data_IF_886429847789
#
_entry.id   IF_886429847789
#
_cell.length_a   1.000
_cell.length_b   1.000
_cell.length_c   1.000
_cell.angle_alpha   90.00
_cell.angle_beta   90.00
_cell.angle_gamma   90.00
#
_symmetry.space_group_name_H-M   'P 1'
#
loop_
_entity.id
_entity.type
_entity.pdbx_description
1 polymer ?
#
# COMPACT_ATOMS: atom_id res chain seq x y z
N UNK A 1 -19.12 -61.21 26.33
CA UNK A 1 -20.23 -60.81 27.33
C UNK A 1 -19.73 -61.34 28.41
N UNK A 2 -19.10 -59.89 29.02
CA UNK A 2 -19.54 -59.20 30.53
C UNK A 2 -19.07 -57.78 30.74
N UNK A 3 -20.25 -57.17 31.35
CA UNK A 3 -20.39 -55.86 32.48
C UNK A 3 -19.16 -55.17 32.39
N UNK A 4 -19.05 -54.10 32.68
CA UNK A 4 -19.54 -53.67 33.75
C UNK A 4 -19.28 -51.77 33.92
N UNK A 5 -20.08 -50.73 33.99
CA UNK A 5 -20.54 -49.50 34.83
C UNK A 5 -19.65 -48.51 33.90
N UNK A 6 -19.98 -47.54 33.62
CA UNK A 6 -20.27 -45.87 34.30
C UNK A 6 -19.94 -45.26 35.04
N UNK A 7 -19.45 -44.02 34.79
CA UNK A 7 -20.05 -43.13 35.08
C UNK A 7 -20.05 -41.50 34.34
N UNK A 8 -21.22 -41.01 34.45
CA UNK A 8 -21.41 -39.51 33.74
C UNK A 8 -19.99 -38.60 34.16
N UNK A 9 -20.21 -37.74 34.04
CA UNK A 9 -20.36 -35.97 34.03
C UNK A 9 -18.92 -35.26 33.73
N UNK A 10 -19.23 -34.67 32.69
CA UNK A 10 -17.90 -33.01 32.54
C UNK A 10 -18.13 -32.71 30.99
N UNK A 11 -19.08 -32.02 30.22
CA UNK A 11 -18.98 -31.85 29.02
C UNK A 11 -18.42 -29.96 29.47
N UNK A 12 -18.00 -29.72 29.11
CA UNK A 12 -17.04 -28.53 28.98
C UNK A 12 -17.56 -27.69 27.60
N UNK A 13 -18.00 -26.47 27.28
CA UNK A 13 -18.04 -25.98 26.01
C UNK A 13 -17.25 -25.35 25.91
N UNK A 14 -16.33 -24.57 24.90
CA UNK A 14 -15.29 -23.41 24.53
C UNK A 14 -16.05 -22.46 24.04
N UNK A 15 -16.13 -20.96 24.78
CA UNK A 15 -16.49 -19.76 24.07
C UNK A 15 -17.74 -18.96 24.52
N UNK A 16 -17.78 -18.42 25.23
CA UNK A 16 -18.13 -17.07 25.35
C UNK A 16 -17.35 -16.24 25.73
N UNK A 17 -17.30 -14.75 25.36
CA UNK A 17 -16.56 -13.74 25.34
C UNK A 17 -16.52 -13.31 26.99
N UNK A 18 -15.90 -13.63 27.83
CA UNK A 18 -15.51 -12.67 28.89
C UNK A 18 -15.54 -10.77 28.80
N UNK A 19 -17.11 -10.56 28.95
CA UNK A 19 -17.11 -8.84 29.31
C UNK A 19 -16.16 -8.83 31.19
N UNK A 20 -15.11 -8.46 30.41
CA UNK A 20 -14.42 -7.66 31.67
C UNK A 20 -14.62 -6.25 31.99
N UNK A 21 -15.64 -6.13 33.28
CA UNK A 21 -15.97 -4.56 33.19
C UNK A 21 -14.17 -4.25 34.08
N UNK A 22 -13.42 -3.52 33.93
CA UNK A 22 -12.20 -2.57 34.82
C UNK A 22 -12.71 -1.48 35.05
N UNK A 23 -12.51 -1.11 36.08
CA UNK A 23 -12.90 0.51 36.54
C UNK A 23 -11.76 1.19 36.56
N UNK A 24 -11.68 2.62 35.96
CA UNK A 24 -10.88 3.76 35.77
C UNK A 24 -9.82 3.81 36.89
N UNK A 25 -8.53 3.85 36.15
CA UNK A 25 -7.36 4.51 36.55
C UNK A 25 -6.18 4.81 35.64
N UNK A 26 -6.22 5.92 35.80
CA UNK A 26 -5.27 6.13 34.47
C UNK A 26 -3.81 6.21 34.60
N UNK A 27 -2.86 5.18 33.25
CA UNK A 27 -1.72 4.71 33.18
C UNK A 27 -1.76 5.09 31.55
N UNK A 28 -0.97 5.85 30.71
CA UNK A 28 -0.41 5.44 29.56
C UNK A 28 -0.84 5.20 28.44
N UNK A 29 -1.84 5.10 28.08
CA UNK A 29 -1.79 4.49 26.75
C UNK A 29 -0.76 4.67 25.57
N UNK A 30 0.32 3.99 25.11
CA UNK A 30 1.09 4.70 24.39
C UNK A 30 0.25 5.18 23.13
N UNK A 31 1.03 6.47 22.78
CA UNK A 31 0.83 7.17 21.72
C UNK A 31 0.68 6.00 20.50
N UNK A 32 -0.90 6.34 19.91
CA UNK A 32 -0.69 5.47 18.56
C UNK A 32 0.41 5.61 17.30
N UNK A 33 0.98 3.94 17.42
CA UNK A 33 1.74 4.31 16.47
C UNK A 33 1.62 3.61 14.89
N UNK A 34 2.37 4.15 13.82
CA UNK A 34 1.94 3.70 12.72
C UNK A 34 2.54 2.04 12.53
N UNK A 35 2.61 1.50 11.28
CA UNK A 35 2.83 0.11 10.89
C UNK A 35 4.49 0.31 10.74
N UNK A 36 5.15 1.50 10.83
CA UNK A 36 6.64 1.51 11.63
C UNK A 36 7.02 1.71 12.88
N UNK A 37 6.16 1.41 13.67
CA UNK A 37 6.24 1.57 15.17
C UNK A 37 6.48 3.08 15.55
N UNK A 38 6.42 4.13 14.67
CA UNK A 38 6.79 6.00 14.91
C UNK A 38 5.64 5.83 15.97
N UNK A 39 5.52 6.74 16.50
CA UNK A 39 4.82 7.36 17.62
C UNK A 39 3.72 8.71 17.00
N UNK A 40 2.81 8.40 16.91
CA UNK A 40 1.93 9.85 16.46
C UNK A 40 1.64 10.97 17.38
N UNK A 41 2.05 11.89 17.54
CA UNK A 41 2.01 13.26 18.15
C UNK A 41 -0.03 13.81 18.05
N UNK A 42 -0.54 13.92 18.80
CA UNK A 42 -2.30 14.49 18.27
C UNK A 42 -1.54 15.91 18.15
N UNK A 43 -2.43 15.71 16.94
CA UNK A 43 -2.25 17.72 16.22
C UNK A 43 -1.47 17.96 14.88
N UNK A 44 -0.94 16.95 14.63
CA UNK A 44 -0.13 16.69 13.40
C UNK A 44 -0.93 16.18 12.41
N UNK A 45 -1.14 16.89 11.01
CA UNK A 45 -2.06 16.07 10.15
C UNK A 45 -1.89 14.74 10.08
N UNK A 46 -2.60 13.97 10.60
CA UNK A 46 -2.76 12.50 10.20
C UNK A 46 -1.94 12.06 9.06
N UNK A 47 -0.88 11.28 8.90
CA UNK A 47 -0.28 10.84 7.52
C UNK A 47 -1.14 10.39 7.05
N UNK A 48 -2.06 10.92 5.80
CA UNK A 48 -2.52 10.97 5.01
C UNK A 48 -2.34 9.73 3.88
N UNK A 49 -2.87 8.48 3.56
CA UNK A 49 -1.73 7.62 2.64
C UNK A 49 -1.30 8.35 1.59
N UNK A 50 0.16 7.97 1.43
CA UNK A 50 0.76 8.58 -0.38
C UNK A 50 0.22 8.32 -1.55
N UNK A 51 -1.28 7.99 -1.56
CA UNK A 51 -2.07 7.04 -2.43
C UNK A 51 -2.82 8.80 -2.99
N UNK A 52 -2.49 9.84 -2.53
CA UNK A 52 -3.48 11.18 -3.01
C UNK A 52 -2.96 11.80 -4.25
N UNK A 53 -4.00 11.61 -4.92
CA UNK A 53 -3.79 11.79 -6.38
C UNK A 53 -3.20 13.50 -6.85
N UNK A 54 -3.19 14.57 -5.65
CA UNK A 54 -2.73 15.60 -5.71
C UNK A 54 -1.02 15.65 -5.98
N UNK A 55 -0.48 14.60 -4.82
CA UNK A 55 0.74 14.42 -4.83
C UNK A 55 1.46 13.97 -6.04
N UNK A 56 1.02 12.88 -6.56
CA UNK A 56 1.41 11.55 -7.98
C UNK A 56 1.13 12.39 -9.12
N UNK A 57 -0.06 13.09 -9.74
CA UNK A 57 -0.49 13.77 -10.58
C UNK A 57 -0.38 15.08 -10.84
N UNK A 58 -0.75 16.11 -9.87
CA UNK A 58 -0.21 17.51 -9.88
C UNK A 58 1.08 17.70 -9.92
N UNK A 59 1.83 17.39 -8.62
CA UNK A 59 3.04 17.57 -8.63
C UNK A 59 3.92 16.68 -9.40
N UNK A 60 4.14 15.34 -9.43
CA UNK A 60 4.87 14.79 -9.55
C UNK A 60 4.94 14.92 -11.50
N UNK A 61 3.42 14.64 -12.10
CA UNK A 61 3.72 14.76 -13.80
C UNK A 61 3.10 16.20 -14.20
N UNK A 62 2.38 17.09 -13.29
CA UNK A 62 2.11 18.50 -13.60
C UNK A 62 3.54 18.99 -13.60
N UNK A 63 4.13 19.65 -12.57
CA UNK A 63 4.90 20.30 -12.01
C UNK A 63 6.40 19.86 -12.00
N UNK A 64 6.90 18.26 -11.73
CA UNK A 64 7.62 18.11 -12.24
C UNK A 64 7.98 17.13 -13.23
N UNK A 65 7.03 16.99 -14.11
CA UNK A 65 7.07 16.50 -15.69
C UNK A 65 8.05 14.83 -15.46
N UNK A 66 7.53 14.47 -14.01
CA UNK A 66 8.25 13.03 -14.00
C UNK A 66 7.34 12.15 -14.78
N UNK A 67 8.12 11.40 -15.44
CA UNK A 67 7.91 10.15 -16.87
C UNK A 67 7.74 8.84 -16.26
N UNK A 68 8.90 8.75 -15.29
CA UNK A 68 8.95 7.01 -14.56
C UNK A 68 7.35 6.63 -14.09
N UNK A 69 7.51 5.48 -13.42
CA UNK A 69 7.18 4.55 -12.62
C UNK A 69 7.20 4.86 -11.56
N UNK A 70 5.47 4.90 -10.69
CA UNK A 70 5.26 5.62 -9.08
C UNK A 70 4.70 3.59 -8.73
N UNK A 71 5.84 3.05 -7.85
CA UNK A 71 5.88 1.83 -7.31
C UNK A 71 5.18 1.94 -5.84
N UNK A 72 4.51 1.39 -5.20
CA UNK A 72 4.02 1.33 -4.02
C UNK A 72 5.03 0.42 -3.16
N UNK A 73 4.51 1.02 -1.69
CA UNK A 73 5.66 0.90 -0.67
C UNK A 73 4.78 -0.86 -0.41
N UNK A 74 5.34 -1.62 0.38
CA UNK A 74 5.30 -2.64 0.88
C UNK A 74 3.65 -2.86 1.13
N UNK A 75 2.66 -3.84 1.15
CA UNK A 75 0.99 -3.44 1.31
C UNK A 75 0.56 -2.08 1.64
N UNK A 76 1.07 -1.09 0.18
CA UNK A 76 0.93 0.33 1.02
C UNK A 76 -0.86 0.57 0.33
N UNK A 77 -0.87 0.08 -0.23
CA UNK A 77 -2.59 -0.42 -1.04
C UNK A 77 -3.77 -1.09 -0.14
N UNK A 78 -2.93 -2.08 0.05
CA UNK A 78 -3.98 -2.65 1.16
C UNK A 78 -4.36 -2.05 2.64
N UNK A 79 -3.29 -1.37 3.03
CA UNK A 79 -3.62 -0.14 4.56
C UNK A 79 -4.41 0.93 4.11
N UNK A 80 -4.67 1.01 3.09
CA UNK A 80 -5.92 1.68 2.08
C UNK A 80 -7.51 0.71 3.33
N UNK A 81 -7.79 0.02 3.26
CA UNK A 81 -8.76 -0.80 3.69
C UNK A 81 -8.54 -1.10 4.91
N UNK A 82 -7.35 -1.66 5.60
CA UNK A 82 -6.96 -2.10 6.81
C UNK A 82 -7.08 -1.01 7.76
N UNK A 83 -6.22 0.22 7.29
CA UNK A 83 -5.75 0.92 8.84
C UNK A 83 -6.37 2.41 8.31
N UNK A 84 -6.45 2.79 6.81
CA UNK A 84 -6.82 4.01 6.76
C UNK A 84 -8.68 3.94 6.66
N UNK A 85 -8.99 3.03 6.29
CA UNK A 85 -10.23 3.09 6.05
C UNK A 85 -10.70 3.69 4.50
N UNK A 86 -9.75 3.97 4.15
CA UNK A 86 -10.28 5.09 2.64
C UNK A 86 -11.13 4.49 1.68
N UNK A 87 -10.91 3.04 1.57
CA UNK A 87 -11.33 2.39 0.19
C UNK A 87 -11.98 0.57 1.15
N UNK A 88 -13.36 1.05 0.60
CA UNK A 88 -14.44 -0.24 0.67
C UNK A 88 -14.06 -1.83 0.80
N UNK A 89 -12.93 -1.54 -0.31
CA UNK A 89 -12.50 -3.14 -0.53
C UNK A 89 -11.90 -3.18 -0.97
N UNK A 90 -10.72 -4.25 -1.17
CA UNK A 90 -9.14 -4.60 -1.56
C UNK A 90 -9.61 -3.71 -3.34
N UNK A 91 -10.66 -4.39 -3.89
CA UNK A 91 -11.05 -3.52 -5.68
C UNK A 91 -11.08 -1.95 -5.55
N UNK A 92 -11.61 -1.57 -4.85
CA UNK A 92 -11.94 -0.12 -4.30
C UNK A 92 -10.60 0.74 -3.99
N UNK A 93 -9.61 -0.38 -3.15
CA UNK A 93 -8.28 0.36 -2.97
C UNK A 93 -7.28 0.14 -4.35
N UNK A 94 -7.35 -0.96 -5.33
CA UNK A 94 -7.06 -0.91 -6.42
C UNK A 94 -7.09 0.52 -7.33
N UNK A 95 -8.52 0.26 -7.42
CA UNK A 95 -9.14 1.39 -8.24
C UNK A 95 -8.81 3.15 -7.70
N UNK A 96 -8.57 3.22 -6.63
CA UNK A 96 -7.86 4.89 -6.17
C UNK A 96 -7.02 4.72 -6.00
N UNK A 97 -5.64 3.83 -6.08
CA UNK A 97 -4.42 3.69 -6.22
C UNK A 97 -3.80 4.22 -7.55
N UNK A 98 -4.15 3.13 -8.37
CA UNK A 98 -3.74 3.82 -10.07
C UNK A 98 -4.18 4.59 -10.87
N UNK A 99 -5.97 4.79 -10.16
CA UNK A 99 -6.37 6.15 -10.48
C UNK A 99 -5.36 7.36 -10.40
N UNK A 100 -4.97 7.46 -8.80
CA UNK A 100 -3.94 8.27 -8.56
C UNK A 100 -2.59 8.37 -9.18
N UNK A 101 -2.36 7.37 -10.26
CA UNK A 101 -0.92 7.43 -10.66
C UNK A 101 0.01 5.85 -10.30
N UNK A 102 -0.48 4.93 -9.48
CA UNK A 102 0.36 4.38 -9.24
C UNK A 102 0.46 3.10 -9.98
N UNK A 103 1.75 2.78 -10.35
CA UNK A 103 1.76 1.58 -11.62
C UNK A 103 1.97 0.28 -11.07
N UNK A 104 2.49 0.28 -9.92
CA UNK A 104 2.99 -1.41 -9.92
C UNK A 104 2.85 -1.22 -8.52
N UNK A 105 2.07 -2.39 -8.06
CA UNK A 105 1.87 -2.75 -6.55
C UNK A 105 3.04 -3.71 -5.47
N UNK A 106 3.26 -3.69 -4.79
CA UNK A 106 4.20 -4.39 -3.98
C UNK A 106 3.76 -5.18 -2.43
N UNK A 107 4.41 -6.13 -2.52
CA UNK A 107 5.23 -7.51 -2.93
C UNK A 107 4.61 -7.79 -4.36
N UNK A 108 3.35 -7.72 -4.61
CA UNK A 108 2.29 -8.60 -5.49
C UNK A 108 1.47 -7.67 -5.90
N UNK A 109 -0.10 -8.39 -6.42
CA UNK A 109 -0.77 -7.75 -6.75
C UNK A 109 -1.97 -7.91 -5.61
N UNK A 110 -1.90 -8.05 -5.02
CA UNK A 110 -3.33 -8.59 -3.56
C UNK A 110 -4.37 -7.96 -3.95
N UNK A 111 -3.78 -6.60 -4.41
CA UNK A 111 -5.44 -5.72 -4.65
C UNK A 111 -5.75 -5.64 -6.33
N UNK A 112 -3.99 -5.35 -7.43
CA UNK A 112 -4.77 -4.98 -8.19
C UNK A 112 -4.79 -6.14 -9.26
N UNK A 113 -5.06 -7.47 -8.63
CA UNK A 113 -5.89 -8.94 -9.01
C UNK A 113 -6.96 -8.81 -8.97
N UNK A 114 -7.73 -7.56 -9.02
CA UNK A 114 -9.52 -7.04 -8.63
C UNK A 114 -9.52 -6.25 -10.14
N UNK A 115 -8.22 -5.89 -10.57
CA UNK A 115 -9.12 -4.76 -11.99
C UNK A 115 -9.22 -4.89 -12.49
N UNK A 116 -9.31 -6.06 -13.21
CA UNK A 116 -10.21 -6.94 -14.23
C UNK A 116 -11.72 -6.69 -14.23
N UNK A 117 -12.10 -7.12 -12.62
CA UNK A 117 -13.24 -7.03 -12.14
C UNK A 117 -13.91 -5.35 -12.33
N UNK A 118 -13.15 -4.65 -11.58
CA UNK A 118 -13.61 -3.55 -11.75
C UNK A 118 -13.91 -2.79 -13.20
N UNK A 119 -12.88 -2.74 -13.97
CA UNK A 119 -12.98 -2.50 -15.46
C UNK A 119 -14.47 -3.35 -16.20
N UNK A 120 -14.91 -4.49 -15.85
CA UNK A 120 -15.63 -5.31 -16.34
C UNK A 120 -16.65 -4.37 -15.77
N UNK A 121 -16.80 -4.50 -14.32
CA UNK A 121 -17.57 -3.77 -13.54
C UNK A 121 -18.25 -1.90 -13.85
N UNK A 122 -17.90 -1.94 -14.88
CA UNK A 122 -17.65 -0.07 -15.44
C UNK A 122 -17.30 1.00 -13.96
N UNK A 123 -16.59 0.35 -13.09
CA UNK A 123 -15.45 1.27 -11.70
C UNK A 123 -14.44 2.05 -12.39
N UNK A 124 -13.42 1.39 -12.87
CA UNK A 124 -12.79 1.76 -13.76
C UNK A 124 -12.48 1.58 -15.27
N UNK A 125 -12.06 3.01 -15.92
CA UNK A 125 -11.68 2.99 -17.52
C UNK A 125 -10.35 2.17 -17.49
N UNK A 126 -10.28 1.13 -18.41
CA UNK A 126 -10.02 0.33 -19.05
C UNK A 126 -8.07 1.25 -19.37
N UNK A 127 -8.78 2.09 -20.31
CA UNK A 127 -7.62 3.29 -20.36
C UNK A 127 -6.75 3.85 -19.69
N UNK A 128 -6.95 3.37 -18.02
CA UNK A 128 -5.98 3.83 -16.74
C UNK A 128 -4.90 2.65 -16.71
N UNK A 129 -5.24 2.10 -17.17
CA UNK A 129 -4.27 0.74 -16.64
C UNK A 129 -3.28 0.73 -17.92
N UNK A 130 -4.12 1.21 -19.03
CA UNK A 130 -3.14 0.84 -20.26
C UNK A 130 -1.93 2.43 -20.14
N UNK A 131 -1.83 3.33 -19.54
CA UNK A 131 -1.34 4.42 -19.06
C UNK A 131 -0.32 3.73 -18.20
N UNK A 132 -0.87 3.39 -16.79
CA UNK A 132 0.00 2.83 -15.95
C UNK A 132 1.01 1.45 -16.84
N UNK A 133 0.66 0.22 -17.62
CA UNK A 133 1.36 -0.60 -18.35
C UNK A 133 2.44 0.22 -19.50
N UNK A 134 1.90 1.08 -19.99
CA UNK A 134 2.67 2.29 -21.29
C UNK A 134 4.13 2.36 -19.89
N UNK A 135 4.03 2.94 -18.87
CA UNK A 135 5.30 3.26 -18.35
C UNK A 135 5.74 2.03 -17.66
N UNK A 136 5.20 1.13 -17.53
CA UNK A 136 6.29 -0.03 -16.57
C UNK A 136 6.87 -0.78 -18.57
N UNK A 137 6.18 -0.42 -19.45
CA UNK A 137 6.67 -1.14 -20.74
C UNK A 137 7.80 0.00 -20.98
N UNK A 138 7.93 1.43 -21.52
CA UNK A 138 8.90 1.71 -21.20
C UNK A 138 10.33 1.42 -20.63
N UNK A 139 10.11 1.52 -19.54
CA UNK A 139 11.08 1.55 -18.38
C UNK A 139 11.51 -0.23 -18.39
N UNK A 140 10.96 -1.21 -18.42
CA UNK A 140 11.56 -2.22 -19.22
C UNK A 140 12.42 -2.33 -20.18
N UNK A 141 11.95 -1.61 -21.31
CA UNK A 141 12.58 -1.67 -23.20
C UNK A 141 13.73 -1.08 -22.40
N UNK A 142 13.94 0.54 -21.82
CA UNK A 142 15.11 1.40 -21.35
C UNK A 142 15.94 0.14 -20.55
N UNK A 143 16.13 -0.75 -19.92
CA UNK A 143 16.76 -1.87 -18.72
C UNK A 143 16.98 -3.06 -19.77
N UNK A 144 16.60 -3.29 -20.81
CA UNK A 144 16.43 -4.26 -22.11
C UNK A 144 18.08 -3.99 -22.60
N UNK A 145 17.84 -2.40 -22.89
CA UNK A 145 19.19 -1.89 -24.43
C UNK A 145 20.03 -1.87 -23.08
N UNK A 146 20.36 -2.55 -21.70
CA UNK A 146 21.69 -2.05 -20.68
C UNK A 146 22.39 -3.68 -21.28
N UNK A 147 23.96 -3.22 -21.80
CA UNK A 147 24.88 -3.72 -21.17
C UNK A 147 24.98 -4.76 -20.64
N UNK A 148 25.63 -5.99 -20.16
CA UNK A 148 25.77 -6.72 -19.08
C UNK A 148 27.10 -6.14 -18.80
N UNK A 149 27.63 -4.98 -17.39
CA UNK A 149 28.76 -3.99 -17.56
C UNK A 149 28.15 -2.66 -17.18
N UNK A 150 27.23 -2.69 -17.85
CA UNK A 150 27.24 -0.77 -18.05
C UNK A 150 25.89 -0.26 -17.13
N UNK A 151 25.72 -0.80 -15.97
CA UNK A 151 24.67 -0.37 -14.90
C UNK A 151 25.01 0.49 -13.47
N UNK A 152 26.65 0.17 -13.28
CA UNK A 152 27.34 0.65 -12.24
C UNK A 152 27.65 2.06 -13.27
N UNK A 153 28.49 2.00 -14.26
CA UNK A 153 28.49 3.32 -14.92
C UNK A 153 28.10 4.49 -15.80
N UNK A 154 26.57 4.08 -16.07
CA UNK A 154 25.19 4.64 -16.19
C UNK A 154 25.01 5.64 -15.11
N UNK A 155 25.08 4.81 -13.81
CA UNK A 155 24.43 5.31 -12.65
C UNK A 155 25.33 6.56 -12.25
N UNK A 156 26.67 6.64 -12.56
CA UNK A 156 27.61 7.11 -11.98
C UNK A 156 27.50 8.81 -12.82
N UNK A 157 26.95 8.44 -14.16
CA UNK A 157 26.95 9.93 -15.50
C UNK A 157 25.67 10.06 -14.97
N UNK A 158 24.71 9.85 -14.65
CA UNK A 158 23.42 10.15 -14.21
C UNK A 158 23.43 11.33 -12.77
N UNK A 159 24.00 10.35 -12.36
CA UNK A 159 24.05 11.71 -10.70
C UNK A 159 25.60 12.42 -10.94
N UNK A 160 26.34 12.29 -11.90
CA UNK A 160 26.84 13.63 -11.59
C UNK A 160 26.18 15.30 -12.37
N UNK A 161 25.17 14.93 -12.73
CA UNK A 161 24.68 15.97 -13.73
C UNK A 161 23.37 16.69 -12.52
N UNK A 162 24.44 17.25 -11.33
CA UNK A 162 23.74 17.66 -10.41
C UNK A 162 22.48 18.60 -10.47
N UNK A 163 21.15 18.01 -9.90
CA UNK A 163 19.68 18.94 -10.53
C UNK A 163 20.04 20.25 -9.86
N UNK A 164 19.58 20.91 -11.23
CA UNK A 164 19.78 22.68 -10.67
C UNK A 164 18.92 23.05 -9.50
N UNK A 165 17.91 22.32 -9.20
CA UNK A 165 16.90 22.76 -7.98
C UNK A 165 17.52 21.99 -6.45
N UNK A 166 18.84 21.49 -6.42
CA UNK A 166 19.96 20.94 -5.39
C UNK A 166 20.50 21.69 -4.76
N UNK A 167 20.73 23.66 -5.26
CA UNK A 167 22.07 24.45 -5.20
C UNK A 167 21.47 24.75 -3.83
N UNK A 168 22.30 25.01 -2.71
CA UNK A 168 21.52 25.67 -1.46
C UNK A 168 22.23 27.35 -1.82
N UNK A 169 20.98 27.55 -1.70
CA UNK A 169 21.07 29.33 -1.41
C UNK A 169 22.03 30.01 -1.29
#
# INVERSE_FOLDING_TARGET
MCRTEARQAGRQVPGEPVRKAGRAGGRDQPPGVDLLGIPHRLGQEEPRPLHRRMLRTDLLRGRLRFEGIAVSDYDAVTVLTTSYHSAISNGRAAVQSISAGLGVELPGNTNFSYLAGEVAGGRLDERVIDKAVARVLTMVDGVRSIEPGDVISRHARDTSARPTWWAPS
#
